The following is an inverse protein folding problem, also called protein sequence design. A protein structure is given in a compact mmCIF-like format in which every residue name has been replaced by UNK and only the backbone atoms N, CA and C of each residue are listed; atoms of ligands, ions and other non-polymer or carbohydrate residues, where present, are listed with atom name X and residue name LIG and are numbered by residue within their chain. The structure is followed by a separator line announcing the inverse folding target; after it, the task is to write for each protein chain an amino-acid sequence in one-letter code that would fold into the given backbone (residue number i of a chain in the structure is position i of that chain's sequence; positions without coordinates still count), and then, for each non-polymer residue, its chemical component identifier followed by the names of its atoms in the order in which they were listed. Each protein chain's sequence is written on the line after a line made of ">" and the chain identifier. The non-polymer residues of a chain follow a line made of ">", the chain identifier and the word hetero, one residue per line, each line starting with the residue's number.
data_IF_554508606696
#
_entry.id   IF_554508606696
#
_cell.length_a   1.000
_cell.length_b   1.000
_cell.length_c   1.000
_cell.angle_alpha   90.00
_cell.angle_beta   90.00
_cell.angle_gamma   90.00
#
_symmetry.space_group_name_H-M   'P 1'
#
loop_
_entity.id
_entity.type
_entity.pdbx_description
1 polymer ?
#
# COMPACT_ATOMS: atom_id res chain seq x y z
N UNK A 1 -0.22 -0.14 -23.23
CA UNK A 1 -0.36 0.80 -22.26
C UNK A 1 -1.73 0.04 -21.92
N UNK A 2 -1.62 -1.30 -21.59
CA UNK A 2 -2.34 -2.10 -21.39
C UNK A 2 -2.37 -2.13 -19.13
N UNK A 3 -3.56 -1.18 -18.77
CA UNK A 3 -3.25 -1.83 -17.14
C UNK A 3 -4.10 -2.77 -16.61
N UNK A 4 -3.07 -3.51 -15.61
CA UNK A 4 -3.54 -4.42 -14.53
C UNK A 4 -3.73 -3.73 -13.54
N UNK A 5 -5.55 -3.84 -12.80
CA UNK A 5 -5.26 -3.46 -11.51
C UNK A 5 -6.16 -4.70 -10.08
N UNK A 6 -5.04 -4.70 -9.43
CA UNK A 6 -5.54 -5.87 -8.24
C UNK A 6 -6.05 -4.66 -7.12
N UNK A 7 -7.23 -5.40 -6.16
CA UNK A 7 -7.53 -5.19 -5.60
C UNK A 7 -7.85 -6.01 -4.61
N UNK A 8 -7.50 -5.54 -2.85
CA UNK A 8 -7.73 -6.40 -1.91
C UNK A 8 -9.41 -6.37 -1.37
N UNK A 9 -9.30 -7.71 -1.32
CA UNK A 9 -11.50 -7.86 -0.35
C UNK A 9 -11.10 -7.64 0.85
N UNK A 10 -11.86 -6.26 1.08
CA UNK A 10 -10.97 -5.72 2.26
C UNK A 10 -13.36 -5.90 3.30
N UNK A 11 -13.25 -6.18 4.30
CA UNK A 11 -14.65 -6.27 5.07
C UNK A 11 -15.20 -5.15 4.99
N UNK A 12 -16.79 -5.51 5.01
CA UNK A 12 -17.42 -4.20 5.34
C UNK A 12 -17.26 -3.48 6.12
N UNK A 13 -16.53 -3.49 7.76
CA UNK A 13 -16.02 -3.06 8.75
C UNK A 13 -14.59 -2.22 8.45
N UNK A 14 -13.85 -2.74 7.07
CA UNK A 14 -12.61 -2.25 7.12
C UNK A 14 -11.81 -3.10 7.75
N UNK A 15 -10.73 -2.99 7.45
CA UNK A 15 -9.18 -3.59 8.02
C UNK A 15 -8.14 -2.38 8.29
N UNK A 16 -8.40 -3.31 9.79
CA UNK A 16 -7.86 -2.27 11.19
C UNK A 16 -6.11 -2.41 10.54
N UNK A 17 -5.69 -0.95 10.48
CA UNK A 17 -4.24 -0.83 10.15
C UNK A 17 -3.49 -0.29 11.87
N UNK A 18 -2.15 -1.07 12.01
CA UNK A 18 -1.63 -0.45 13.05
C UNK A 18 -0.56 0.78 12.54
N UNK A 19 -0.46 0.47 11.23
CA UNK A 19 0.79 2.19 10.32
C UNK A 19 0.15 1.92 9.48
N UNK A 20 0.13 3.01 8.62
CA UNK A 20 0.79 3.22 7.22
C UNK A 20 1.73 4.24 7.27
N UNK A 21 2.88 3.99 6.40
CA UNK A 21 4.21 4.76 6.11
C UNK A 21 4.42 4.73 4.23
N UNK A 22 4.67 6.29 4.20
CA UNK A 22 5.13 6.27 2.83
C UNK A 22 6.65 7.04 3.00
N UNK A 23 7.58 5.86 2.59
CA UNK A 23 9.27 6.52 2.72
C UNK A 23 10.05 6.01 1.58
N UNK A 24 10.73 7.34 1.17
CA UNK A 24 11.79 7.26 -0.34
C UNK A 24 12.22 8.87 -0.26
N UNK A 25 12.77 8.70 -1.31
CA UNK A 25 13.15 9.64 -1.98
C UNK A 25 14.00 9.23 -3.72
N UNK A 26 13.98 10.28 -4.53
CA UNK A 26 13.64 9.62 -5.97
C UNK A 26 12.72 8.78 -6.37
N UNK A 27 13.40 7.70 -6.67
CA UNK A 27 12.99 6.65 -7.52
C UNK A 27 12.39 5.62 -6.58
N UNK A 28 13.23 5.67 -5.77
CA UNK A 28 12.58 4.65 -4.57
C UNK A 28 11.67 4.74 -3.11
N UNK A 29 10.51 5.48 -3.88
CA UNK A 29 9.54 5.62 -3.19
C UNK A 29 8.66 4.45 -3.12
N UNK A 30 8.46 4.10 -1.42
CA UNK A 30 8.20 3.04 -0.99
C UNK A 30 6.70 3.65 -0.12
N UNK A 31 5.63 2.27 -0.23
CA UNK A 31 4.65 2.41 0.69
C UNK A 31 4.53 1.11 1.29
N UNK A 32 4.61 1.36 3.19
CA UNK A 32 4.55 0.20 3.93
C UNK A 32 2.83 0.17 4.94
N UNK A 33 2.23 -0.51 4.89
CA UNK A 33 1.07 -1.12 5.67
C UNK A 33 1.28 -2.67 6.53
N UNK A 34 1.48 -2.34 7.68
CA UNK A 34 1.08 -2.58 8.74
C UNK A 34 -0.67 -2.95 9.44
N UNK A 35 -0.87 -4.62 9.77
CA UNK A 35 -1.62 -4.95 10.31
C UNK A 35 -1.31 -5.24 12.26
N UNK A 36 -2.22 -5.37 12.78
CA UNK A 36 -1.89 -6.09 14.18
C UNK A 36 -1.06 -6.84 14.34
N UNK A 37 -1.53 -8.21 13.21
CA UNK A 37 -0.70 -9.30 13.74
C UNK A 37 -0.58 -9.92 12.42
N UNK A 38 -0.09 -8.94 10.97
CA UNK A 38 0.47 -9.09 10.09
C UNK A 38 2.11 -9.21 9.27
N UNK A 39 2.59 -9.56 8.73
CA UNK A 39 4.26 -8.81 8.16
C UNK A 39 4.01 -7.60 7.64
N UNK A 40 4.80 -7.40 7.51
CA UNK A 40 4.88 -5.50 7.09
C UNK A 40 4.71 -5.97 5.69
N UNK A 41 3.79 -5.06 4.88
CA UNK A 41 3.99 -4.96 3.24
C UNK A 41 5.13 -3.73 2.67
N UNK A 42 5.84 -4.07 2.15
CA UNK A 42 6.77 -2.71 1.49
C UNK A 42 6.42 -2.78 -0.07
N UNK A 43 5.96 -1.77 -0.60
CA UNK A 43 5.48 -1.59 -2.12
C UNK A 43 6.41 -0.80 -2.55
N UNK A 44 7.31 -1.27 -3.39
CA UNK A 44 7.78 0.37 -4.56
C UNK A 44 6.84 0.98 -5.16
N UNK A 45 7.01 2.04 -5.40
CA UNK A 45 5.88 3.14 -6.05
C UNK A 45 5.57 4.02 -6.54
N UNK A 46 5.75 3.98 -8.45
CA UNK A 46 5.62 5.31 -8.85
C UNK A 46 4.82 6.19 -8.59
N UNK A 47 4.02 6.10 -7.91
CA UNK A 47 2.94 7.18 -7.56
C UNK A 47 1.71 6.46 -6.83
N UNK A 48 1.40 6.90 -5.71
CA UNK A 48 0.67 6.77 -4.73
C UNK A 48 -0.65 8.14 -4.49
N UNK A 49 -2.16 7.54 -4.19
CA UNK A 49 -2.92 7.95 -3.73
C UNK A 49 -3.41 7.57 -2.50
N UNK A 50 -3.96 8.64 -1.66
CA UNK A 50 -4.69 8.42 -0.05
C UNK A 50 -5.47 9.02 -0.33
N UNK A 51 -6.93 8.51 -0.26
CA UNK A 51 -8.08 9.13 0.13
C UNK A 51 -8.53 8.94 1.80
N UNK A 52 -8.80 10.01 2.46
CA UNK A 52 -9.61 10.18 3.90
C UNK A 52 -10.67 10.53 4.36
N UNK A 53 -11.41 9.53 4.96
CA UNK A 53 -12.75 9.75 5.25
C UNK A 53 -12.76 11.33 6.20
N UNK A 54 -12.61 12.37 5.46
CA UNK A 54 -12.16 13.81 5.10
C UNK A 54 -12.03 14.41 4.19
N UNK A 55 -12.28 15.67 3.94
CA UNK A 55 -11.57 16.68 2.79
C UNK A 55 -10.40 16.71 2.07
N UNK A 56 -9.09 15.59 2.60
CA UNK A 56 -7.69 15.30 2.75
C UNK A 56 -7.75 14.16 1.41
N UNK A 57 -7.45 14.56 0.49
CA UNK A 57 -6.80 13.58 -0.41
C UNK A 57 -5.27 14.00 -0.47
N UNK A 58 -4.68 13.22 -0.23
CA UNK A 58 -3.28 13.13 -0.49
C UNK A 58 -2.60 12.05 -1.64
N UNK A 59 -2.07 13.06 -2.54
CA UNK A 59 -1.27 12.34 -3.77
C UNK A 59 0.24 12.60 -3.68
N UNK A 60 0.80 11.63 -3.36
CA UNK A 60 2.17 11.06 -3.52
C UNK A 60 2.75 10.87 -4.82
N UNK A 61 3.34 11.69 -5.64
CA UNK A 61 4.56 11.37 -6.85
C UNK A 61 5.58 11.05 -6.62
N UNK A 62 6.61 10.35 -7.43
CA UNK A 62 8.20 10.69 -7.21
C UNK A 62 8.19 12.06 -7.83
N UNK A 63 8.59 13.44 -7.28
CA UNK A 63 9.28 14.12 -7.58
C UNK A 63 10.88 14.10 -7.65
N UNK A 64 11.56 13.72 -8.57
CA UNK A 64 12.59 14.02 -8.81
C UNK A 64 13.92 14.37 -7.91
N UNK A 65 14.93 13.41 -7.06
CA UNK A 65 15.34 14.17 -5.87
C UNK A 65 14.76 14.63 -4.64
N UNK A 66 13.51 14.19 -4.20
CA UNK A 66 12.68 15.03 -3.02
C UNK A 66 12.68 13.72 -1.96
N UNK A 67 13.48 13.55 -0.86
CA UNK A 67 13.13 12.76 0.65
C UNK A 67 11.58 12.83 1.06
N UNK A 68 10.28 12.22 0.93
CA UNK A 68 9.41 12.51 1.58
C UNK A 68 8.95 11.26 2.34
N UNK A 69 8.98 11.76 3.80
CA UNK A 69 8.89 10.51 4.60
C UNK A 69 7.13 10.94 5.38
N UNK A 70 5.89 10.47 5.37
CA UNK A 70 5.14 10.43 5.83
C UNK A 70 4.27 9.61 6.66
N UNK A 71 4.48 9.36 7.94
CA UNK A 71 4.23 8.22 9.04
C UNK A 71 2.42 8.92 9.50
N UNK A 72 1.62 7.76 9.11
CA UNK A 72 0.26 7.29 10.26
C UNK A 72 0.27 6.55 10.99
N UNK A 73 0.40 7.06 12.43
CA UNK A 73 0.81 5.87 13.40
C UNK A 73 -0.35 6.30 14.38
N UNK A 74 -1.75 5.42 14.65
CA UNK A 74 -2.68 5.73 15.95
C UNK A 74 -3.46 4.71 15.91
N UNK A 75 -4.01 4.49 16.97
CA UNK A 75 -5.45 4.01 17.39
C UNK A 75 -6.40 3.83 16.30
N UNK A 76 -7.40 2.83 15.11
CA UNK A 76 -8.39 3.74 14.76
C UNK A 76 -8.29 3.93 12.96
N UNK A 77 -7.01 3.44 12.77
CA UNK A 77 -6.73 3.61 11.47
C UNK A 77 -7.57 2.09 10.68
N UNK A 78 -8.66 2.67 9.98
CA UNK A 78 -9.40 1.98 9.47
C UNK A 78 -9.34 1.69 7.55
N UNK A 79 -8.43 1.10 6.79
CA UNK A 79 -8.38 0.53 5.66
C UNK A 79 -9.48 0.43 5.21
N UNK A 80 -9.97 1.18 4.05
CA UNK A 80 -11.38 0.59 3.24
C UNK A 80 -11.53 0.08 1.99
N UNK A 81 -10.70 0.83 1.22
CA UNK A 81 -9.81 0.14 0.26
C UNK A 81 -8.44 0.10 -0.08
N UNK A 82 -8.21 -0.44 -1.32
CA UNK A 82 -6.83 -1.13 -1.66
C UNK A 82 -6.51 -1.30 -2.92
N UNK A 83 -6.34 -0.30 -3.85
CA UNK A 83 -6.19 -0.82 -5.43
C UNK A 83 -4.61 -0.45 -5.92
N UNK A 84 -3.75 -1.27 -6.31
CA UNK A 84 -2.22 -1.84 -7.01
C UNK A 84 -2.61 -1.64 -8.39
N UNK A 85 -2.43 -1.00 -9.44
CA UNK A 85 -2.19 -0.91 -10.39
C UNK A 85 -0.35 -1.06 -10.97
N UNK A 86 -0.46 -1.48 -12.24
CA UNK A 86 0.80 -1.50 -12.92
C UNK A 86 0.26 -1.90 -14.81
N UNK A 87 1.91 -1.78 -15.57
CA UNK A 87 1.57 -1.59 -16.49
C UNK A 87 2.24 -3.02 -16.92
N UNK A 88 0.83 -3.99 -18.10
CA UNK A 88 1.06 -4.83 -18.47
C UNK A 88 2.49 -5.50 -19.87
N UNK A 89 3.02 -3.98 -19.95
CA UNK A 89 4.11 -4.39 -21.57
C UNK A 89 5.10 -4.22 -20.60
N UNK A 90 4.81 -4.09 -19.08
CA UNK A 90 6.64 -5.00 -18.45
C UNK A 90 6.73 -6.08 -17.77
N UNK A 91 7.29 -6.52 -18.38
CA UNK A 91 7.87 -8.05 -18.28
C UNK A 91 8.15 -8.52 -16.84
N UNK A 92 8.65 -7.48 -15.94
CA UNK A 92 9.34 -7.42 -14.28
C UNK A 92 7.91 -7.76 -13.71
N UNK A 93 6.25 -7.43 -14.32
CA UNK A 93 5.05 -7.48 -13.54
C UNK A 93 4.07 -8.94 -13.73
N UNK A 94 4.84 -10.03 -14.24
CA UNK A 94 4.00 -11.17 -15.11
C UNK A 94 3.57 -11.93 -13.84
N UNK A 95 4.57 -11.92 -12.33
CA UNK A 95 4.01 -12.43 -11.60
C UNK A 95 3.80 -11.79 -9.69
N UNK A 96 3.23 -10.52 -10.46
CA UNK A 96 2.74 -9.84 -9.71
C UNK A 96 1.51 -10.19 -8.77
N UNK A 97 0.60 -10.17 -9.54
CA UNK A 97 -1.00 -10.88 -9.05
C UNK A 97 -0.60 -12.15 -7.75
N UNK A 98 0.13 -12.82 -8.43
CA UNK A 98 -0.09 -14.05 -7.14
C UNK A 98 0.99 -13.96 -6.10
N UNK A 99 1.93 -13.01 -6.16
CA UNK A 99 2.73 -12.26 -5.31
C UNK A 99 1.80 -11.33 -4.14
N UNK A 100 0.93 -10.43 -4.50
CA UNK A 100 -0.10 -10.17 -4.08
C UNK A 100 -1.23 -10.92 -3.15
N UNK A 101 -1.80 -11.81 -3.94
CA UNK A 101 -2.79 -12.67 -3.25
C UNK A 101 -1.88 -13.66 -2.35
N UNK A 102 -0.65 -14.31 -2.49
CA UNK A 102 0.04 -14.86 -1.45
C UNK A 102 0.05 -14.01 -0.43
N UNK A 103 0.86 -13.06 -0.31
CA UNK A 103 0.59 -11.48 0.67
C UNK A 103 -0.46 -10.97 1.34
N UNK A 104 -1.63 -11.15 0.88
CA UNK A 104 -2.94 -11.01 1.50
C UNK A 104 -3.24 -11.86 2.39
N UNK A 105 -3.34 -12.99 1.94
CA UNK A 105 -3.80 -14.58 2.05
C UNK A 105 -2.89 -14.95 3.62
N UNK A 106 -1.43 -14.51 3.50
CA UNK A 106 -0.36 -14.69 4.70
C UNK A 106 -0.63 -14.58 5.43
N UNK A 107 -1.81 -14.13 6.30
CA UNK A 107 -2.74 -14.12 7.47
C UNK A 107 -2.01 -14.64 8.71
N UNK A 108 -1.36 -14.11 9.62
CA UNK A 108 -1.02 -15.32 10.80
C UNK A 108 0.63 -16.06 10.43
N UNK A 109 1.16 -15.39 9.81
CA UNK A 109 2.31 -15.80 10.15
C UNK A 109 3.18 -15.31 10.89
N UNK A 110 3.53 -15.48 12.00
CA UNK A 110 3.84 -14.91 12.77
C UNK A 110 5.70 -14.78 12.98
N UNK A 111 6.19 -14.18 11.81
CA UNK A 111 7.83 -13.62 12.57
C UNK A 111 7.77 -12.16 11.72
N UNK A 112 8.30 -11.12 11.94
CA UNK A 112 8.11 -9.98 11.29
C UNK A 112 9.15 -9.89 10.26
N UNK A 113 8.82 -10.71 9.40
CA UNK A 113 9.52 -10.81 7.82
C UNK A 113 8.87 -9.77 6.82
N UNK A 114 9.67 -8.98 6.81
CA UNK A 114 9.40 -7.98 5.48
C UNK A 114 8.92 -8.67 3.90
N UNK A 115 8.11 -8.53 3.32
CA UNK A 115 8.13 -8.67 2.12
C UNK A 115 8.11 -7.70 1.10
N UNK A 116 9.53 -7.38 0.40
CA UNK A 116 9.27 -6.78 -0.51
C UNK A 116 8.97 -6.64 -1.88
N UNK A 117 8.17 -6.21 -2.25
CA UNK A 117 7.90 -6.02 -3.76
C UNK A 117 9.00 -5.76 -4.66
N UNK A 118 10.09 -6.03 -5.57
CA UNK A 118 10.77 -5.09 -6.27
C UNK A 118 10.96 -4.67 -7.70
N UNK A 119 9.37 -3.64 -7.62
CA UNK A 119 8.52 -3.75 -8.63
C UNK A 119 7.98 -2.23 -8.39
N UNK A 120 7.77 -1.23 -9.07
CA UNK A 120 7.44 0.47 -8.96
C UNK A 120 5.98 0.42 -9.91
N UNK A 121 4.94 0.39 -8.55
CA UNK A 121 3.34 0.18 -8.88
C UNK A 121 2.61 1.58 -8.20
N UNK A 122 1.36 1.48 -9.14
CA UNK A 122 0.64 2.44 -8.38
C UNK A 122 0.02 2.17 -7.43
N UNK A 123 -0.33 2.88 -6.36
CA UNK A 123 -1.11 2.55 -5.06
C UNK A 123 -1.78 3.44 -4.28
N UNK A 124 -3.35 3.02 -4.62
CA UNK A 124 -4.26 3.86 -4.31
C UNK A 124 -5.35 3.10 -2.89
N UNK A 125 -5.05 3.90 -1.89
CA UNK A 125 -5.36 3.50 -1.03
C UNK A 125 -6.25 4.43 -0.21
N UNK A 126 -7.69 4.17 0.55
CA UNK A 126 -8.54 4.85 0.88
C UNK A 126 -8.88 3.92 2.75
N UNK A 127 -8.85 5.61 3.31
CA UNK A 127 -8.38 5.18 4.79
C UNK A 127 -9.91 5.76 5.45
N UNK A 128 -10.16 5.27 6.74
CA UNK A 128 -10.93 5.93 7.78
C UNK A 128 -10.32 5.83 8.92
N UNK A 129 -11.29 7.25 9.85
CA UNK A 129 -10.91 6.59 11.38
C UNK A 129 -12.02 5.98 11.62
N UNK A 130 -11.94 5.00 12.93
CA UNK A 130 -13.31 4.93 14.06
C UNK A 130 -13.14 5.81 14.57
N UNK A 131 -14.62 6.36 14.37
CA UNK A 131 -15.24 7.36 15.35
C UNK A 131 -15.15 7.25 16.81
N UNK A 132 -14.70 7.93 17.88
CA UNK A 132 -14.73 7.32 18.91
C UNK A 132 -15.76 7.78 20.10
#
# INVERSE_FOLDING_TARGET
>A
MTKSTWSLAIPDDGLALKELVFVGGGKDLEVRLRRDDGPVLVLGVSSSRVNTAGEVALDITSLGDVSLALSYSGPGLILTALDIGWDDDDEWNTELPIGLEALFAAVGTPDGKRVELNYCVDVEASLTTRAA
#
